data_IF_766503322699
#
_entry.id   IF_766503322699
#
_cell.length_a   1.000
_cell.length_b   1.000
_cell.length_c   1.000
_cell.angle_alpha   90.00
_cell.angle_beta   90.00
_cell.angle_gamma   90.00
#
_symmetry.space_group_name_H-M   'P 1'
#
loop_
_entity.id
_entity.type
_entity.pdbx_description
1 polymer ?
#
# COMPACT_ATOMS: atom_id res chain seq x y z
N UNK A 1 -1.31 19.23 -22.43
CA UNK A 1 -2.36 17.88 -22.14
C UNK A 1 -2.07 16.50 -23.18
N UNK A 2 -1.23 17.57 -24.23
CA UNK A 2 -0.36 16.33 -25.08
C UNK A 2 0.43 15.36 -24.57
N UNK A 3 1.59 15.55 -23.29
CA UNK A 3 2.12 14.85 -23.11
C UNK A 3 1.54 13.52 -22.52
N UNK A 4 0.15 13.44 -21.94
CA UNK A 4 -0.42 12.96 -20.86
C UNK A 4 -1.21 11.86 -21.87
N UNK A 5 -1.73 12.37 -22.91
CA UNK A 5 -2.00 11.09 -24.16
C UNK A 5 -0.57 10.76 -24.56
N UNK A 6 0.14 10.99 -25.12
CA UNK A 6 1.44 10.32 -25.73
C UNK A 6 1.40 9.35 -25.17
N UNK A 7 2.34 9.59 -23.58
CA UNK A 7 2.44 8.21 -22.77
C UNK A 7 1.06 7.37 -22.81
N UNK A 8 -0.04 7.83 -22.74
CA UNK A 8 -1.25 6.55 -22.57
C UNK A 8 -1.02 5.98 -23.97
N UNK A 9 -0.42 6.44 -25.20
CA UNK A 9 -0.54 5.53 -25.94
C UNK A 9 0.81 4.66 -26.23
N UNK A 10 1.94 4.90 -25.49
CA UNK A 10 2.74 3.95 -25.03
C UNK A 10 2.25 2.45 -24.53
N UNK A 11 3.21 1.70 -25.32
CA UNK A 11 2.87 -0.02 -25.26
C UNK A 11 2.73 -0.07 -24.37
N UNK A 12 3.79 -0.18 -23.34
CA UNK A 12 3.51 -0.18 -21.62
C UNK A 12 2.44 0.51 -20.89
N UNK A 13 1.76 1.59 -21.47
CA UNK A 13 0.99 1.94 -20.43
C UNK A 13 -0.33 1.73 -21.25
N UNK A 14 -0.48 1.30 -22.49
CA UNK A 14 -1.53 0.81 -23.05
C UNK A 14 -1.62 -0.88 -22.69
N UNK A 15 -0.90 -1.85 -22.20
CA UNK A 15 -1.07 -2.63 -21.20
C UNK A 15 -1.87 -2.53 -19.66
N UNK A 16 -0.99 -1.64 -19.11
CA UNK A 16 -1.34 -1.57 -17.48
C UNK A 16 -2.65 -0.45 -17.81
N UNK A 17 -2.88 0.25 -18.50
CA UNK A 17 -4.32 0.54 -18.97
C UNK A 17 -5.73 -0.32 -19.03
N UNK A 18 -5.08 -1.26 -19.82
CA UNK A 18 -6.12 -2.81 -20.42
C UNK A 18 -6.15 -3.47 -18.99
N UNK A 19 -5.48 -3.35 -18.14
CA UNK A 19 -5.52 -4.22 -16.56
C UNK A 19 -6.50 -3.01 -15.69
N UNK A 20 -6.33 -1.81 -15.71
CA UNK A 20 -7.14 -1.20 -14.80
C UNK A 20 -8.66 -1.47 -14.48
N UNK A 21 -9.45 -1.72 -15.61
CA UNK A 21 -11.00 -2.16 -15.72
C UNK A 21 -10.88 -3.86 -14.29
N UNK A 22 -9.96 -4.73 -14.90
CA UNK A 22 -9.76 -5.74 -13.67
C UNK A 22 -9.39 -5.71 -11.98
N UNK A 23 -8.60 -4.43 -12.60
CA UNK A 23 -7.83 -4.46 -10.16
C UNK A 23 -8.57 -3.28 -9.85
N UNK A 24 -8.11 -2.29 -10.57
CA UNK A 24 -8.51 -0.63 -10.02
C UNK A 24 -10.45 -0.19 -10.05
N UNK A 25 -10.75 -0.48 -11.30
CA UNK A 25 -12.07 -0.19 -11.04
C UNK A 25 -13.16 -1.14 -10.07
N UNK A 26 -12.36 -2.53 -10.37
CA UNK A 26 -13.22 -3.41 -9.63
C UNK A 26 -13.21 -3.25 -7.96
N UNK A 27 -12.23 -2.86 -7.13
CA UNK A 27 -11.67 -2.35 -6.22
C UNK A 27 -12.84 -1.03 -5.86
N UNK A 28 -13.13 -0.51 -6.86
CA UNK A 28 -13.05 1.03 -6.54
C UNK A 28 -15.04 0.61 -6.30
N UNK A 29 -15.65 -0.32 -7.37
CA UNK A 29 -17.02 -1.09 -7.16
C UNK A 29 -17.38 -1.71 -6.31
N UNK A 30 -16.46 -2.42 -5.82
CA UNK A 30 -16.47 -3.23 -3.98
C UNK A 30 -16.74 -2.16 -2.91
N UNK A 31 -15.75 -1.11 -3.16
CA UNK A 31 -15.70 0.16 -1.74
C UNK A 31 -17.00 0.68 -2.05
N UNK A 32 -17.58 0.88 -2.90
CA UNK A 32 -19.09 1.79 -2.98
C UNK A 32 -20.13 0.91 -2.48
N UNK A 33 -20.29 -0.66 -3.23
CA UNK A 33 -21.21 -1.04 -2.91
C UNK A 33 -21.27 -1.83 -1.28
N UNK A 34 -20.08 -2.20 -0.77
CA UNK A 34 -19.68 -3.80 0.34
C UNK A 34 -19.23 -2.30 1.69
N UNK A 35 -18.32 -1.03 1.25
CA UNK A 35 -17.80 -0.20 2.26
C UNK A 35 -18.76 0.97 2.15
N UNK A 36 -19.99 0.98 1.62
CA UNK A 36 -20.69 2.16 1.91
C UNK A 36 -19.65 3.60 1.23
N UNK A 37 -19.25 3.20 0.47
CA UNK A 37 -18.45 4.30 0.02
C UNK A 37 -19.11 5.75 -1.61
N UNK A 38 -20.64 4.69 -1.65
CA UNK A 38 -21.43 5.53 -2.53
C UNK A 38 -21.77 7.02 -1.75
N UNK A 39 -21.58 7.16 -0.31
CA UNK A 39 -22.02 8.41 0.13
C UNK A 39 -20.94 8.81 1.29
N UNK A 40 -20.79 10.02 1.70
CA UNK A 40 -19.80 9.98 2.64
C UNK A 40 -20.50 10.42 4.16
N UNK A 41 -20.21 9.54 5.01
CA UNK A 41 -20.67 9.68 6.08
C UNK A 41 -20.16 10.53 7.26
N UNK A 42 -18.89 11.25 6.90
CA UNK A 42 -18.22 12.14 7.99
C UNK A 42 -18.37 13.63 6.81
N UNK A 43 -18.30 14.55 8.22
CA UNK A 43 -18.41 15.90 7.63
C UNK A 43 -16.82 16.93 7.65
N UNK A 44 -16.91 17.18 6.30
CA UNK A 44 -14.95 17.78 6.32
C UNK A 44 -14.13 16.35 5.71
N UNK A 45 -13.25 17.03 4.65
CA UNK A 45 -12.49 16.51 3.62
C UNK A 45 -11.78 15.79 4.65
N UNK A 46 -10.74 16.40 5.92
CA UNK A 46 -9.80 15.24 6.50
C UNK A 46 -10.45 13.71 7.01
N UNK A 47 -11.69 13.92 7.62
CA UNK A 47 -12.39 12.75 8.12
C UNK A 47 -12.75 12.10 7.28
N UNK A 48 -13.50 12.39 6.15
CA UNK A 48 -13.75 11.65 5.01
C UNK A 48 -12.58 10.92 4.08
N UNK A 49 -11.51 11.37 4.49
CA UNK A 49 -9.89 11.36 3.93
C UNK A 49 -9.34 10.46 4.80
N UNK A 50 -9.43 10.01 6.27
CA UNK A 50 -9.14 8.94 7.08
C UNK A 50 -10.19 7.87 6.94
N UNK A 51 -11.24 8.03 6.70
CA UNK A 51 -12.51 7.10 6.62
C UNK A 51 -12.09 6.25 5.28
N UNK A 52 -11.76 7.00 4.16
CA UNK A 52 -11.26 6.41 2.93
C UNK A 52 -9.68 5.53 2.97
N UNK A 53 -9.44 6.32 3.81
CA UNK A 53 -7.77 5.27 3.73
C UNK A 53 -7.93 3.86 4.69
N UNK A 54 -8.48 3.71 6.02
CA UNK A 54 -8.57 3.15 6.45
C UNK A 54 -9.36 2.05 5.86
N UNK A 55 -10.59 2.35 5.16
CA UNK A 55 -11.06 0.97 4.11
C UNK A 55 -10.34 0.46 3.15
N UNK A 56 -9.52 0.91 2.40
CA UNK A 56 -8.87 0.88 1.34
C UNK A 56 -7.24 0.31 2.26
N UNK A 57 -7.01 0.22 3.40
CA UNK A 57 -6.25 -0.33 4.43
C UNK A 57 -6.76 -1.59 4.60
N UNK A 58 -7.71 -1.41 5.09
CA UNK A 58 -8.57 -2.82 5.33
C UNK A 58 -8.54 -3.94 4.04
N UNK A 59 -8.99 -3.54 3.12
CA UNK A 59 -9.19 -3.93 2.12
C UNK A 59 -7.65 -4.75 1.44
N UNK A 60 -6.58 -4.03 1.31
CA UNK A 60 -5.27 -4.58 1.53
C UNK A 60 -5.25 -5.56 2.46
N UNK A 61 -5.02 -5.38 3.64
CA UNK A 61 -4.29 -6.32 4.60
C UNK A 61 -5.38 -8.07 4.32
N UNK A 62 -7.04 -7.48 3.98
CA UNK A 62 -7.52 -8.97 3.55
C UNK A 62 -7.23 -9.80 2.37
N UNK A 63 -6.88 -8.48 1.62
CA UNK A 63 -6.05 -9.29 0.27
C UNK A 63 -4.48 -9.78 0.89
N UNK A 64 -3.69 -9.72 1.36
CA UNK A 64 -2.59 -9.93 1.57
C UNK A 64 -2.90 -11.42 2.68
N UNK A 65 -3.95 -11.72 3.72
CA UNK A 65 -4.16 -12.50 4.32
C UNK A 65 -4.80 -13.55 3.32
N UNK A 66 -5.50 -12.93 2.38
CA UNK A 66 -5.96 -14.57 1.11
C UNK A 66 -4.95 -15.10 0.38
N UNK A 67 -3.56 -14.37 0.48
CA UNK A 67 -2.37 -14.37 -0.81
C UNK A 67 -1.76 -15.42 0.52
N UNK A 68 -1.41 -15.25 1.53
CA UNK A 68 -0.92 -15.73 2.66
C UNK A 68 -1.53 -17.32 2.62
N UNK A 69 -2.84 -16.88 3.02
CA UNK A 69 -3.45 -18.74 2.89
C UNK A 69 -3.78 -19.23 1.56
N UNK A 70 -3.39 -18.84 0.58
CA UNK A 70 -3.50 -19.65 -0.66
C UNK A 70 -2.11 -19.77 -0.89
N UNK A 71 -1.20 -20.17 0.04
CA UNK A 71 -0.18 -20.45 -0.35
C UNK A 71 1.00 -19.56 -1.71
N UNK A 72 0.18 -18.48 -2.13
CA UNK A 72 0.91 -17.19 -3.03
C UNK A 72 1.68 -16.48 -2.06
N UNK A 73 3.27 -16.95 -2.33
CA UNK A 73 4.48 -16.29 -1.89
C UNK A 73 3.80 -14.95 -1.72
N UNK A 74 3.69 -14.17 -0.94
CA UNK A 74 3.46 -13.00 -0.38
C UNK A 74 4.40 -12.03 0.35
N UNK A 75 5.13 -12.81 0.90
CA UNK A 75 6.20 -12.74 1.94
C UNK A 75 7.65 -12.23 1.30
N UNK A 76 7.62 -11.90 0.26
CA UNK A 76 9.41 -11.76 -0.69
C UNK A 76 9.62 -10.57 -0.06
N UNK A 77 8.27 -9.91 -0.12
CA UNK A 77 8.46 -8.17 0.71
C UNK A 77 8.47 -7.93 1.81
N UNK A 78 8.04 -8.73 2.67
CA UNK A 78 7.62 -8.74 4.00
C UNK A 78 8.93 -9.08 4.74
N UNK A 79 9.45 -10.24 3.98
CA UNK A 79 10.64 -10.72 4.91
C UNK A 79 11.91 -9.95 4.61
N UNK A 80 11.86 -9.41 3.45
CA UNK A 80 13.30 -8.43 3.10
C UNK A 80 12.90 -6.77 3.29
N UNK A 81 11.50 -6.40 4.19
CA UNK A 81 10.99 -5.21 5.03
C UNK A 81 11.63 -5.30 6.32
N UNK A 82 11.07 -6.70 7.26
CA UNK A 82 11.69 -7.16 8.10
C UNK A 82 13.25 -7.47 8.50
N UNK A 83 13.66 -7.88 7.68
CA UNK A 83 15.03 -8.20 8.35
C UNK A 83 15.98 -6.70 7.24
N UNK A 84 15.43 -5.57 6.75
CA UNK A 84 15.95 -4.21 6.88
C UNK A 84 15.91 -3.68 8.39
N UNK A 85 14.75 -3.97 8.48
CA UNK A 85 13.94 -3.14 9.48
C UNK A 85 14.98 -3.07 10.79
N UNK A 86 15.27 -5.08 11.60
CA UNK A 86 15.81 -5.59 12.09
C UNK A 86 17.40 -5.05 12.18
N UNK A 87 17.86 -4.74 10.91
CA UNK A 87 19.10 -4.55 10.94
C UNK A 87 19.89 -3.10 11.05
N UNK A 88 18.47 -2.49 10.23
CA UNK A 88 18.75 -0.67 11.11
C UNK A 88 18.56 -0.84 12.49
N UNK A 89 17.72 -1.60 13.24
CA UNK A 89 17.62 -1.24 14.65
C UNK A 89 18.19 -1.77 15.65
N UNK A 90 19.09 -2.88 14.93
CA UNK A 90 20.47 -3.14 15.45
C UNK A 90 21.83 -2.97 15.52
N UNK A 91 21.79 -2.10 14.48
CA UNK A 91 22.97 -1.03 13.79
C UNK A 91 22.92 0.39 15.36
N UNK A 92 21.51 0.87 14.69
CA UNK A 92 21.03 1.86 15.90
C UNK A 92 21.40 1.94 17.31
N UNK A 93 21.59 0.28 17.88
CA UNK A 93 21.61 -0.13 19.27
C UNK A 93 23.23 0.06 19.58
N UNK A 94 23.68 -0.51 18.62
CA UNK A 94 25.50 -0.33 18.61
C UNK A 94 25.92 0.87 18.61
N UNK A 95 25.59 1.49 17.91
CA UNK A 95 25.89 2.93 17.85
C UNK A 95 25.74 3.85 18.80
N UNK A 96 24.64 3.46 19.63
CA UNK A 96 23.96 4.03 21.21
C UNK A 96 25.38 3.46 22.06
N UNK A 97 25.11 2.74 22.08
CA UNK A 97 26.29 1.56 23.30
C UNK A 97 27.67 1.81 23.36
N UNK A 98 28.09 2.40 21.52
CA UNK A 98 29.40 2.98 21.59
C UNK A 98 29.79 4.51 21.86
N UNK A 99 28.63 5.18 21.54
CA UNK A 99 28.73 6.57 22.07
C UNK A 99 28.48 6.67 23.78
N UNK A 100 28.07 5.47 24.36
CA UNK A 100 27.83 5.79 25.80
C UNK A 100 29.22 5.60 26.46
N UNK A 101 30.12 4.49 25.88
CA UNK A 101 31.19 3.82 25.95
C UNK A 101 32.43 5.13 25.81
N UNK A 102 32.07 6.14 24.89
CA UNK A 102 33.17 6.98 24.49
C UNK A 102 33.28 8.16 25.27
N UNK A 103 31.81 8.54 25.92
CA UNK A 103 31.51 9.55 27.06
C UNK A 103 32.03 9.38 28.02
N UNK A 104 32.12 8.52 28.60
CA UNK A 104 33.34 7.93 29.87
C UNK A 104 34.57 7.54 29.80
#
# INVERSE_FOLDING_TARGET
MDEVEHLRLTDLNKSIYKKRKQTIERIFADAKEKHGMRWTKYRGLEKVATHTMLVFAAMNLKKLATWLWKGKEPLFFCSKIRNEVDKKLFQARVTSLEQLLSTV
#
